data_IF_114497399877
#
_entry.id   IF_114497399877
#
_cell.length_a   1.000
_cell.length_b   1.000
_cell.length_c   1.000
_cell.angle_alpha   90.00
_cell.angle_beta   90.00
_cell.angle_gamma   90.00
#
_symmetry.space_group_name_H-M   'P 1'
#
loop_
_entity.id
_entity.type
_entity.pdbx_description
1 polymer ?
#
# COMPACT_ATOMS: atom_id res chain seq x y z
N UNK A 1 8.69 -31.95 24.24
CA UNK A 1 8.16 -32.72 23.51
C UNK A 1 8.68 -32.48 22.03
N UNK A 2 9.17 -34.01 21.61
CA UNK A 2 9.80 -33.81 20.15
C UNK A 2 8.58 -33.49 18.61
N UNK A 3 8.44 -32.57 18.60
CA UNK A 3 7.54 -32.63 17.09
C UNK A 3 7.47 -34.03 16.49
N UNK A 4 6.25 -34.59 16.11
CA UNK A 4 5.84 -35.62 15.39
C UNK A 4 6.35 -35.36 14.07
N UNK A 5 7.22 -36.19 13.17
CA UNK A 5 7.57 -35.92 11.74
C UNK A 5 6.47 -35.85 10.95
N UNK A 6 6.10 -35.02 10.36
CA UNK A 6 5.37 -34.46 9.11
C UNK A 6 5.37 -35.41 8.29
N UNK A 7 4.77 -36.02 7.96
CA UNK A 7 4.38 -37.00 6.62
C UNK A 7 4.78 -36.08 5.53
N UNK A 8 5.40 -36.52 4.86
CA UNK A 8 5.95 -36.04 3.52
C UNK A 8 5.07 -36.39 2.13
N UNK A 9 3.87 -35.17 2.60
CA UNK A 9 3.17 -35.37 1.15
C UNK A 9 3.76 -35.93 0.20
N UNK A 10 3.04 -36.88 0.12
CA UNK A 10 3.54 -38.00 -0.85
C UNK A 10 3.71 -37.22 -2.61
N UNK A 11 5.13 -37.43 -3.04
CA UNK A 11 5.50 -36.82 -3.60
C UNK A 11 5.16 -37.53 -5.06
N UNK A 12 3.96 -36.23 -5.82
CA UNK A 12 3.17 -36.51 -7.24
C UNK A 12 4.54 -37.34 -8.16
N UNK A 13 4.46 -38.69 -7.94
CA UNK A 13 4.73 -39.21 -9.14
C UNK A 13 4.04 -39.21 -10.25
N UNK A 14 3.99 -37.80 -11.11
CA UNK A 14 3.04 -37.73 -12.20
C UNK A 14 3.07 -39.16 -13.02
N UNK A 15 1.50 -39.40 -12.93
CA UNK A 15 0.88 -40.39 -13.92
C UNK A 15 1.64 -40.50 -15.06
N UNK A 16 2.15 -41.90 -15.05
CA UNK A 16 3.08 -42.49 -16.40
C UNK A 16 1.99 -42.19 -17.42
N UNK A 17 2.40 -42.08 -18.82
CA UNK A 17 1.45 -41.67 -20.02
C UNK A 17 1.03 -43.29 -19.82
N UNK A 18 1.75 -44.30 -19.72
CA UNK A 18 0.86 -45.84 -19.59
C UNK A 18 -0.19 -46.05 -19.05
N UNK A 19 -0.24 -45.37 -17.54
CA UNK A 19 -1.39 -45.36 -16.56
C UNK A 19 -2.25 -44.83 -17.41
N UNK A 20 -2.06 -43.39 -17.46
CA UNK A 20 -3.41 -42.53 -18.69
C UNK A 20 -4.05 -43.04 -19.41
N UNK A 21 -2.96 -43.55 -20.54
CA UNK A 21 -3.41 -44.57 -21.41
C UNK A 21 -4.13 -45.24 -21.25
N UNK A 22 -3.59 -46.25 -20.12
CA UNK A 22 -4.40 -47.14 -19.78
C UNK A 22 -5.72 -47.19 -19.39
N UNK A 23 -6.41 -45.88 -18.17
CA UNK A 23 -7.45 -45.61 -18.02
C UNK A 23 -8.18 -44.61 -18.63
N UNK A 24 -8.02 -44.39 -19.83
CA UNK A 24 -8.50 -43.49 -21.05
C UNK A 24 -8.74 -44.59 -22.08
N UNK A 25 -8.40 -45.60 -21.80
CA UNK A 25 -8.48 -46.61 -23.10
C UNK A 25 -10.44 -47.50 -23.08
N UNK A 26 -10.70 -47.10 -21.63
CA UNK A 26 -12.41 -47.38 -21.51
C UNK A 26 -13.05 -46.50 -21.47
N UNK A 27 -12.90 -45.04 -22.24
CA UNK A 27 -13.70 -44.28 -21.67
C UNK A 27 -14.71 -44.27 -23.71
N UNK A 28 -15.59 -43.59 -23.55
CA UNK A 28 -16.29 -43.31 -25.14
C UNK A 28 -15.45 -42.18 -25.63
N UNK A 29 -15.44 -41.69 -26.92
CA UNK A 29 -15.00 -40.89 -27.61
C UNK A 29 -15.53 -39.29 -27.59
N UNK A 30 -16.95 -39.67 -26.95
CA UNK A 30 -17.54 -38.19 -27.04
C UNK A 30 -16.90 -37.92 -25.56
N UNK A 31 -17.21 -38.82 -24.25
CA UNK A 31 -16.62 -38.34 -22.89
C UNK A 31 -15.20 -37.60 -23.00
N UNK A 32 -14.29 -38.26 -23.62
CA UNK A 32 -12.85 -38.09 -24.06
C UNK A 32 -12.90 -36.42 -24.50
N UNK A 33 -13.77 -36.35 -25.65
CA UNK A 33 -14.18 -35.07 -26.24
C UNK A 33 -14.24 -33.84 -25.59
N UNK A 34 -15.67 -34.29 -24.43
CA UNK A 34 -15.76 -33.29 -22.75
C UNK A 34 -14.69 -33.17 -22.29
N UNK A 35 -14.34 -34.24 -21.55
CA UNK A 35 -13.01 -33.71 -20.56
C UNK A 35 -12.08 -32.58 -21.66
N UNK A 36 -11.75 -33.15 -22.87
CA UNK A 36 -10.98 -32.05 -23.25
C UNK A 36 -10.91 -30.36 -23.52
N UNK A 37 -12.63 -30.49 -23.73
CA UNK A 37 -13.34 -29.17 -23.39
C UNK A 37 -13.05 -28.66 -22.72
N UNK A 38 -13.74 -29.27 -21.58
CA UNK A 38 -13.33 -28.96 -20.02
C UNK A 38 -11.67 -28.74 -19.87
N UNK A 39 -11.03 -29.00 -20.06
CA UNK A 39 -9.30 -28.97 -20.00
C UNK A 39 -8.94 -27.83 -20.58
N UNK A 40 -9.73 -27.74 -21.69
CA UNK A 40 -9.28 -26.47 -22.65
C UNK A 40 -9.79 -24.90 -21.62
N UNK A 41 -11.07 -24.88 -21.43
CA UNK A 41 -11.91 -23.86 -20.64
C UNK A 41 -11.18 -23.69 -19.65
N UNK A 42 -10.02 -24.98 -18.91
CA UNK A 42 -9.87 -24.87 -17.33
C UNK A 42 -8.47 -24.29 -17.43
N UNK A 43 -7.80 -24.45 -18.16
CA UNK A 43 -6.37 -24.01 -19.20
C UNK A 43 -6.45 -22.15 -19.64
N UNK A 44 -7.83 -22.19 -20.08
CA UNK A 44 -7.74 -20.46 -20.53
C UNK A 44 -8.26 -19.67 -19.14
N UNK A 45 -8.99 -20.11 -18.36
CA UNK A 45 -9.25 -19.91 -17.07
C UNK A 45 -7.98 -19.37 -16.32
N UNK A 46 -7.23 -20.27 -16.24
CA UNK A 46 -5.38 -20.24 -15.96
C UNK A 46 -5.07 -18.98 -15.94
N UNK A 47 -4.77 -19.38 -17.90
CA UNK A 47 -4.38 -17.94 -18.40
C UNK A 47 -4.75 -16.51 -18.43
N UNK A 48 -5.82 -16.22 -18.35
CA UNK A 48 -6.70 -15.37 -17.74
C UNK A 48 -6.04 -14.98 -16.51
N UNK A 49 -6.61 -15.68 -15.00
CA UNK A 49 -5.85 -15.48 -13.67
C UNK A 49 -4.34 -15.08 -13.76
N UNK A 50 -3.42 -15.80 -14.57
CA UNK A 50 -2.09 -15.53 -14.52
C UNK A 50 -1.69 -14.21 -15.07
N UNK A 51 -2.88 -13.71 -16.68
CA UNK A 51 -2.20 -12.51 -16.72
C UNK A 51 -2.96 -11.37 -16.02
N UNK A 52 -4.00 -11.46 -15.11
CA UNK A 52 -3.82 -10.71 -14.28
C UNK A 52 -3.11 -10.19 -13.29
N UNK A 53 -2.90 -11.45 -12.37
CA UNK A 53 -1.11 -11.67 -11.24
C UNK A 53 -0.01 -10.80 -11.99
N UNK A 54 0.22 -11.01 -13.34
CA UNK A 54 0.99 -10.20 -13.87
C UNK A 54 1.10 -8.62 -14.51
N UNK A 55 -0.28 -8.47 -14.17
CA UNK A 55 -0.71 -6.73 -14.64
C UNK A 55 -0.84 -6.31 -12.80
N UNK A 56 -1.31 -6.76 -11.85
CA UNK A 56 -0.97 -6.47 -10.81
C UNK A 56 0.36 -6.02 -10.60
N UNK A 57 1.38 -7.07 -10.77
CA UNK A 57 3.01 -7.24 -10.40
C UNK A 57 3.31 -6.17 -11.21
N UNK A 58 3.13 -5.76 -12.10
CA UNK A 58 3.22 -4.46 -13.00
C UNK A 58 3.04 -3.25 -12.24
N UNK A 59 1.84 -3.27 -11.94
CA UNK A 59 1.29 -2.02 -10.75
C UNK A 59 2.31 -1.98 -9.74
N UNK A 60 2.12 -2.92 -8.68
CA UNK A 60 3.17 -3.23 -7.58
C UNK A 60 4.87 -2.35 -7.90
N UNK A 61 5.18 -2.58 -9.04
CA UNK A 61 6.19 -2.38 -9.57
C UNK A 61 6.66 -0.92 -9.89
N UNK A 62 5.61 -0.35 -10.61
CA UNK A 62 5.17 0.93 -10.55
C UNK A 62 5.01 1.91 -9.16
N UNK A 63 4.53 1.38 -8.54
CA UNK A 63 4.22 2.05 -7.27
C UNK A 63 5.54 2.02 -6.16
N UNK A 64 6.28 1.14 -6.62
CA UNK A 64 7.57 1.09 -5.68
C UNK A 64 8.54 1.54 -6.53
N UNK A 65 8.48 1.91 -7.75
CA UNK A 65 9.83 2.44 -8.49
C UNK A 65 9.01 4.27 -8.13
N UNK A 66 7.87 4.66 -8.14
CA UNK A 66 7.33 5.89 -8.11
C UNK A 66 7.45 6.14 -5.60
N UNK A 67 7.61 4.95 -5.44
CA UNK A 67 7.77 5.47 -3.68
C UNK A 67 9.26 5.94 -3.51
N UNK A 68 10.76 5.06 -4.64
CA UNK A 68 11.55 5.06 -4.17
C UNK A 68 12.24 6.27 -5.06
N UNK A 69 11.44 6.94 -6.33
CA UNK A 69 11.43 8.43 -6.14
C UNK A 69 11.48 9.72 -5.82
N UNK A 70 9.96 9.12 -4.77
CA UNK A 70 9.89 10.34 -4.06
C UNK A 70 10.75 10.26 -2.93
N UNK A 71 11.09 9.27 -2.17
CA UNK A 71 12.17 8.89 -1.00
C UNK A 71 13.00 9.57 -1.30
N UNK A 72 13.44 9.73 -2.41
CA UNK A 72 14.92 10.24 -3.33
C UNK A 72 15.04 12.10 -3.17
N UNK A 73 13.96 12.14 -3.77
CA UNK A 73 13.85 13.35 -3.87
C UNK A 73 13.87 14.28 -2.90
N UNK A 74 13.13 13.63 -0.94
CA UNK A 74 12.62 14.14 -0.38
C UNK A 74 14.29 14.22 0.33
N UNK A 75 15.08 12.83 0.36
CA UNK A 75 16.12 12.51 0.44
C UNK A 75 17.45 13.92 0.00
N UNK A 76 16.95 14.40 -1.28
CA UNK A 76 18.07 15.42 -1.92
C UNK A 76 17.60 16.56 -1.39
N UNK A 77 16.22 16.72 -0.90
CA UNK A 77 15.90 18.60 -0.42
C UNK A 77 16.29 18.35 1.00
N UNK A 78 16.00 17.36 1.76
CA UNK A 78 16.92 17.46 3.33
C UNK A 78 18.04 17.41 2.86
N UNK A 79 19.36 17.25 2.83
CA UNK A 79 20.69 17.30 2.36
C UNK A 79 20.88 18.79 1.76
N UNK A 80 20.18 19.61 1.16
CA UNK A 80 20.45 20.95 0.53
C UNK A 80 20.00 21.47 2.16
N UNK A 81 18.77 21.18 3.14
CA UNK A 81 18.41 22.01 4.60
C UNK A 81 20.19 21.83 4.69
N UNK A 82 20.87 21.41 4.67
CA UNK A 82 22.49 21.72 5.22
C UNK A 82 22.49 21.28 6.95
N UNK A 83 21.48 20.75 7.30
CA UNK A 83 21.07 19.92 8.67
C UNK A 83 22.47 18.68 9.10
N UNK A 84 23.51 18.92 8.70
CA UNK A 84 24.58 18.33 9.01
C UNK A 84 25.28 18.82 10.20
N UNK A 85 25.82 17.63 10.78
CA UNK A 85 26.04 17.53 12.57
C UNK A 85 27.33 19.00 12.27
N UNK A 86 27.96 19.29 11.38
CA UNK A 86 28.81 20.60 11.28
C UNK A 86 27.88 21.77 11.34
N UNK A 87 26.91 21.68 11.30
CA UNK A 87 26.12 23.22 11.18
C UNK A 87 24.67 23.33 11.76
N UNK A 88 24.81 21.90 12.47
CA UNK A 88 23.76 22.20 13.82
C UNK A 88 24.60 23.24 14.98
N UNK A 89 24.66 24.22 15.09
CA UNK A 89 25.59 24.51 16.82
C UNK A 89 25.09 23.98 17.33
N UNK A 90 26.16 22.88 18.00
CA UNK A 90 25.74 22.44 19.52
C UNK A 90 24.86 22.90 20.48
N UNK A 91 23.84 22.94 20.81
CA UNK A 91 22.47 23.64 21.26
C UNK A 91 23.57 23.63 23.28
N UNK A 92 24.00 24.70 23.56
CA UNK A 92 24.21 25.11 24.27
C UNK A 92 22.65 24.99 25.44
N UNK A 93 22.70 24.25 25.72
CA UNK A 93 21.74 24.01 26.49
C UNK A 93 22.44 24.49 28.00
N UNK A 94 22.00 25.81 28.09
CA UNK A 94 22.68 26.61 29.41
C UNK A 94 21.76 25.86 30.75
N UNK A 95 21.54 24.74 30.41
CA UNK A 95 20.62 23.66 31.72
C UNK A 95 22.48 23.02 32.03
N UNK A 96 22.31 22.86 33.67
CA UNK A 96 23.28 22.21 34.45
C UNK A 96 23.30 20.44 34.20
N UNK A 97 24.37 20.15 34.32
CA UNK A 97 24.84 19.17 34.53
C UNK A 97 24.00 18.26 35.56
N UNK A 98 22.92 18.75 36.25
CA UNK A 98 21.70 17.97 37.03
C UNK A 98 20.51 18.08 36.30
N UNK A 99 20.44 19.12 35.48
CA UNK A 99 18.57 19.30 35.24
C UNK A 99 18.82 17.87 34.05
N UNK A 100 19.32 17.02 33.55
CA UNK A 100 18.90 16.04 33.24
C UNK A 100 18.57 15.18 33.80
N UNK A 101 19.06 15.18 35.47
CA UNK A 101 17.55 14.27 36.46
C UNK A 101 16.54 14.62 36.27
N UNK A 102 16.43 16.17 36.29
CA UNK A 102 14.79 16.44 36.58
C UNK A 102 14.16 16.23 34.92
N UNK A 103 14.61 15.92 33.95
CA UNK A 103 14.35 15.49 32.71
C UNK A 103 13.72 14.30 32.95
N UNK A 104 14.99 13.29 33.18
CA UNK A 104 14.65 11.76 33.45
C UNK A 104 13.53 11.86 34.42
N UNK A 105 13.13 12.31 35.57
CA UNK A 105 12.40 11.78 36.76
C UNK A 105 11.05 12.39 35.91
N UNK A 106 10.79 13.57 34.87
CA UNK A 106 9.99 13.73 34.40
C UNK A 106 9.64 12.95 33.07
N UNK A 107 10.29 12.31 32.97
CA UNK A 107 10.32 11.44 31.52
C UNK A 107 10.29 9.63 32.32
N UNK A 108 10.51 9.27 33.29
CA UNK A 108 10.23 8.40 33.93
C UNK A 108 9.07 8.28 35.35
N UNK A 109 8.44 9.86 35.57
CA UNK A 109 7.73 9.85 36.40
C UNK A 109 6.43 9.29 35.59
N UNK A 110 5.77 8.26 36.14
CA UNK A 110 4.18 7.73 35.39
C UNK A 110 3.37 8.37 35.41
N UNK A 111 3.72 9.50 33.82
CA UNK A 111 2.39 10.45 33.39
C UNK A 111 1.43 9.99 33.55
N UNK A 112 0.66 10.06 35.05
CA UNK A 112 -0.60 9.71 35.20
C UNK A 112 -1.79 9.78 34.05
N UNK A 113 -1.71 10.46 33.50
CA UNK A 113 -2.66 10.42 32.21
C UNK A 113 -3.01 9.37 30.69
N UNK A 114 -2.25 8.16 30.66
CA UNK A 114 -2.36 7.03 30.29
C UNK A 114 -3.61 6.66 31.07
N UNK A 115 -4.88 6.98 30.25
CA UNK A 115 -5.89 6.28 30.76
C UNK A 115 -5.79 5.34 29.50
N UNK A 116 -6.25 4.37 30.60
CA UNK A 116 -5.93 2.41 29.90
C UNK A 116 -7.68 2.56 29.69
N UNK A 117 -7.59 3.05 27.54
CA UNK A 117 -8.81 2.65 27.33
C UNK A 117 -8.63 0.94 26.97
N UNK A 118 -9.44 0.23 27.78
CA UNK A 118 -9.80 -1.09 28.10
C UNK A 118 -11.21 -1.07 26.78
N UNK A 119 -10.64 -1.75 25.35
CA UNK A 119 -11.41 -1.78 24.20
C UNK A 119 -12.39 -2.54 24.18
N UNK A 120 -12.99 -2.91 25.34
CA UNK A 120 -13.77 -3.58 25.26
C UNK A 120 -15.23 -3.32 26.27
N UNK A 121 -14.96 -2.27 27.00
CA UNK A 121 -16.16 -1.90 27.54
C UNK A 121 -15.72 -0.24 27.72
N UNK A 122 -16.83 0.52 26.99
CA UNK A 122 -16.95 2.22 27.10
C UNK A 122 -16.37 2.47 28.29
N UNK A 123 -16.43 2.20 29.28
CA UNK A 123 -16.34 3.08 31.28
C UNK A 123 -15.13 3.54 31.34
N UNK A 124 -14.57 4.53 31.18
CA UNK A 124 -13.77 5.56 31.78
C UNK A 124 -13.59 5.49 32.90
N UNK A 125 -13.25 3.73 33.99
CA UNK A 125 -12.99 3.70 35.14
C UNK A 125 -12.00 4.60 35.82
N UNK A 126 -11.89 5.61 36.48
CA UNK A 126 -10.95 6.44 37.64
C UNK A 126 -10.32 5.45 38.07
N UNK A 127 -8.47 5.41 37.99
CA UNK A 127 -7.67 4.51 38.76
C UNK A 127 -8.50 4.89 40.00
N UNK A 128 -8.87 4.13 41.29
CA UNK A 128 -8.73 4.43 42.59
C UNK A 128 -7.26 4.83 42.94
N UNK A 129 -6.66 6.24 43.57
CA UNK A 129 -5.43 6.10 44.64
C UNK A 129 -5.70 5.45 45.73
N UNK A 130 -4.53 4.63 45.22
CA UNK A 130 -4.61 3.81 46.67
C UNK A 130 -4.35 2.52 46.17
N UNK A 131 -3.63 2.11 44.68
CA UNK A 131 -3.49 0.47 44.60
C UNK A 131 -1.65 1.09 44.15
N UNK A 132 -0.82 1.13 45.56
CA UNK A 132 0.55 0.67 44.91
C UNK A 132 0.93 -0.39 44.49
N UNK A 133 0.79 -0.29 42.64
CA UNK A 133 1.67 -1.24 42.36
C UNK A 133 3.17 -1.55 42.38
N UNK A 134 3.69 -2.34 43.17
CA UNK A 134 4.96 -2.47 43.66
C UNK A 134 6.18 -2.35 42.71
N UNK A 135 7.57 -2.02 42.69
CA UNK A 135 8.33 -1.91 41.94
C UNK A 135 9.12 -3.18 41.33
N UNK A 136 8.89 -4.05 42.29
CA UNK A 136 9.26 -5.51 41.73
C UNK A 136 8.53 -6.23 40.77
N UNK A 137 6.80 -5.60 40.96
CA UNK A 137 5.79 -6.09 39.66
C UNK A 137 5.81 -5.45 38.77
N UNK A 138 6.81 -4.49 38.48
CA UNK A 138 6.65 -3.69 36.94
C UNK A 138 8.32 -4.43 36.75
N UNK A 139 9.02 -5.12 37.57
CA UNK A 139 10.12 -4.99 36.77
C UNK A 139 9.99 -6.85 36.28
N UNK A 140 9.03 -7.49 36.91
CA UNK A 140 8.73 -8.65 36.72
C UNK A 140 8.01 -8.70 35.42
N UNK A 141 7.22 -8.02 35.01
CA UNK A 141 6.00 -7.81 34.00
C UNK A 141 7.45 -7.17 32.49
N UNK A 142 8.20 -6.29 32.84
CA UNK A 142 9.09 -6.22 32.22
C UNK A 142 10.11 -7.46 31.69
N UNK A 143 10.07 -8.36 32.77
CA UNK A 143 11.12 -9.46 32.52
C UNK A 143 10.52 -10.45 31.60
N UNK A 144 8.80 -10.57 31.65
CA UNK A 144 8.00 -11.20 31.85
C UNK A 144 7.60 -11.39 29.93
N UNK A 145 7.45 -9.63 29.75
CA UNK A 145 7.60 -9.08 27.94
C UNK A 145 8.60 -9.26 27.32
N UNK A 146 9.96 -9.58 27.99
CA UNK A 146 11.18 -9.64 27.31
C UNK A 146 11.38 -11.14 27.33
N UNK A 147 10.76 -11.97 27.96
CA UNK A 147 10.53 -13.12 27.39
C UNK A 147 9.81 -13.89 26.84
N UNK A 148 8.43 -13.44 26.28
CA UNK A 148 7.51 -13.69 25.76
C UNK A 148 8.01 -12.88 24.24
N UNK A 149 8.63 -11.95 23.91
CA UNK A 149 8.98 -11.34 23.45
C UNK A 149 10.11 -12.62 22.04
N UNK A 150 11.17 -12.94 23.07
CA UNK A 150 12.30 -13.70 22.97
C UNK A 150 11.42 -14.95 21.89
N UNK A 151 10.38 -15.20 23.19
CA UNK A 151 10.03 -17.15 22.42
C UNK A 151 8.97 -16.82 20.74
N UNK A 152 8.40 -15.47 20.89
CA UNK A 152 7.63 -15.27 19.75
C UNK A 152 8.40 -14.88 18.48
N UNK A 153 9.86 -14.20 18.88
CA UNK A 153 11.11 -14.19 17.85
C UNK A 153 11.67 -15.79 17.01
N UNK A 154 11.57 -16.91 18.39
CA UNK A 154 11.88 -18.04 17.46
C UNK A 154 10.98 -18.96 17.08
N UNK A 155 9.38 -18.52 17.19
CA UNK A 155 8.44 -18.83 16.43
C UNK A 155 8.57 -18.34 15.30
N UNK A 156 8.91 -17.27 14.91
CA UNK A 156 9.13 -16.38 13.47
C UNK A 156 9.93 -17.22 13.13
N UNK A 157 10.93 -17.31 13.61
CA UNK A 157 12.20 -18.14 12.94
C UNK A 157 12.47 -19.47 12.02
N UNK A 158 11.43 -20.30 13.18
CA UNK A 158 10.82 -21.49 12.98
C UNK A 158 9.83 -21.21 11.81
N UNK A 159 8.51 -21.20 11.75
CA UNK A 159 7.70 -20.94 10.84
C UNK A 159 8.06 -19.85 9.52
N UNK A 160 9.51 -18.93 9.78
CA UNK A 160 10.01 -18.55 8.31
C UNK A 160 10.96 -19.69 7.72
N UNK A 161 11.17 -20.94 8.55
CA UNK A 161 11.96 -22.05 7.99
C UNK A 161 11.34 -23.07 7.54
N UNK A 162 10.15 -23.08 8.06
CA UNK A 162 8.97 -24.29 7.53
C UNK A 162 8.47 -23.72 6.18
N UNK A 163 7.97 -22.31 6.15
CA UNK A 163 8.01 -21.53 5.05
C UNK A 163 9.13 -21.77 4.07
N UNK A 164 10.31 -21.58 4.21
CA UNK A 164 11.34 -21.92 3.08
C UNK A 164 11.72 -22.99 2.59
N UNK A 165 11.17 -24.17 3.41
CA UNK A 165 11.48 -25.40 3.22
C UNK A 165 9.98 -25.60 2.67
N UNK A 166 9.02 -25.30 2.03
CA UNK A 166 7.94 -25.38 1.18
C UNK A 166 7.98 -24.56 0.19
N UNK A 167 8.32 -23.67 0.24
CA UNK A 167 8.85 -22.41 -1.21
C UNK A 167 10.40 -23.22 -1.57
N UNK A 168 11.17 -24.17 -1.00
CA UNK A 168 11.79 -24.45 -2.07
C UNK A 168 11.53 -25.56 -2.81
N UNK A 169 10.65 -26.68 -2.50
CA UNK A 169 9.99 -27.66 -3.48
C UNK A 169 9.35 -27.02 -4.26
N UNK A 170 9.12 -26.25 -4.72
CA UNK A 170 8.30 -24.99 -5.36
C UNK A 170 8.66 -24.40 -6.62
N UNK A 171 10.20 -23.56 -5.89
CA UNK A 171 10.98 -22.99 -6.66
C UNK A 171 12.02 -23.03 -6.98
N UNK A 172 12.39 -24.09 -6.63
CA UNK A 172 13.66 -24.71 -7.21
C UNK A 172 14.88 -24.24 -7.27
N UNK A 173 15.89 -24.15 -8.42
CA UNK A 173 17.13 -23.27 -8.40
C UNK A 173 17.12 -21.79 -8.42
N UNK A 174 15.62 -21.61 -8.69
CA UNK A 174 15.24 -20.19 -8.50
C UNK A 174 15.07 -19.41 -6.88
N UNK A 175 15.21 -20.40 -6.34
CA UNK A 175 14.78 -20.23 -4.30
C UNK A 175 16.72 -19.81 -4.31
N UNK A 176 18.03 -20.59 -4.37
CA UNK A 176 18.86 -20.48 -3.91
C UNK A 176 19.62 -19.48 -3.98
N UNK A 177 19.01 -18.69 -5.62
CA UNK A 177 19.87 -17.15 -5.83
C UNK A 177 19.15 -15.72 -4.97
N UNK A 178 17.93 -16.28 -4.28
CA UNK A 178 17.29 -15.78 -3.66
C UNK A 178 18.02 -15.62 -1.89
N UNK A 179 18.33 -16.88 -1.99
CA UNK A 179 18.80 -17.21 -0.22
C UNK A 179 20.18 -16.47 -0.17
N UNK A 180 20.79 -16.97 -1.53
CA UNK A 180 22.37 -16.19 -1.34
C UNK A 180 22.19 -14.85 -1.13
N UNK A 181 21.51 -13.94 -1.95
CA UNK A 181 21.16 -12.44 -1.90
C UNK A 181 20.87 -11.95 -0.26
N UNK A 182 19.76 -12.93 -0.04
CA UNK A 182 19.16 -12.73 1.53
C UNK A 182 20.28 -13.24 2.20
N UNK A 183 21.16 -14.40 2.20
CA UNK A 183 22.42 -14.32 3.74
C UNK A 183 23.17 -13.06 3.56
N UNK A 184 23.73 -12.29 2.04
CA UNK A 184 24.38 -11.15 1.65
C UNK A 184 23.83 -9.86 2.48
N UNK A 185 22.62 -9.74 2.38
CA UNK A 185 21.73 -8.50 3.45
C UNK A 185 22.15 -9.02 4.75
N UNK A 186 21.97 -10.21 5.03
CA UNK A 186 21.61 -10.50 6.19
C UNK A 186 23.30 -10.43 7.31
N UNK A 187 24.50 -10.64 6.38
CA UNK A 187 25.41 -10.45 6.67
C UNK A 187 26.04 -9.18 6.55
N UNK A 188 25.62 -8.06 6.15
CA UNK A 188 25.83 -6.48 5.94
C UNK A 188 25.27 -6.11 7.72
N UNK A 189 23.73 -6.07 7.34
CA UNK A 189 23.16 -5.68 8.70
C UNK A 189 23.79 -6.53 9.99
N UNK A 190 24.32 -7.91 10.63
CA UNK A 190 24.90 -8.07 11.38
C UNK A 190 26.46 -6.95 11.24
N UNK A 191 27.39 -6.87 10.16
CA UNK A 191 28.54 -6.22 10.17
C UNK A 191 28.04 -4.68 10.44
N UNK A 192 27.29 -4.15 10.05
CA UNK A 192 26.14 -2.60 10.81
C UNK A 192 26.07 -2.49 12.44
N UNK A 193 25.41 -3.39 12.75
CA UNK A 193 25.22 -3.68 13.95
C UNK A 193 26.12 -3.69 15.10
N UNK A 194 27.01 -4.49 14.69
CA UNK A 194 28.60 -4.89 15.40
C UNK A 194 29.15 -3.44 15.17
N UNK A 195 29.40 -2.97 13.85
CA UNK A 195 30.48 -1.98 13.92
C UNK A 195 29.40 -0.45 14.40
N UNK A 196 28.09 -1.11 14.95
CA UNK A 196 27.58 0.22 15.79
C UNK A 196 27.73 0.28 17.21
N UNK A 197 27.69 -1.06 17.84
CA UNK A 197 28.05 -1.39 18.82
C UNK A 197 29.13 -1.50 19.16
N UNK A 198 30.47 -1.40 17.96
CA UNK A 198 32.15 -1.06 18.65
C UNK A 198 32.00 0.16 18.81
N UNK A 199 31.07 1.51 18.46
CA UNK A 199 31.06 2.84 18.29
C UNK A 199 31.00 3.40 19.56
N UNK A 200 29.46 2.12 19.90
CA UNK A 200 29.35 2.11 21.27
C UNK A 200 30.00 1.90 22.58
N UNK A 201 30.70 0.73 22.41
CA UNK A 201 31.48 0.36 23.42
C UNK A 201 33.04 0.53 23.28
N UNK A 202 33.14 2.01 22.70
CA UNK A 202 34.53 2.43 22.65
C UNK A 202 34.46 3.77 23.54
N UNK A 203 35.04 3.74 24.92
CA UNK A 203 35.57 4.14 26.03
C UNK A 203 36.33 5.48 25.42
N UNK A 204 35.06 6.81 25.78
CA UNK A 204 36.11 7.67 25.43
C UNK A 204 37.36 8.49 25.91
N UNK A 205 38.52 7.64 25.24
CA UNK A 205 40.29 7.59 25.88
C UNK A 205 40.29 9.35 25.37
N UNK A 206 39.65 10.15 24.67
CA UNK A 206 40.34 11.61 24.42
C UNK A 206 40.11 12.22 25.80
N UNK A 207 39.21 11.95 26.70
CA UNK A 207 39.40 12.65 28.02
C UNK A 207 40.72 12.77 29.52
N UNK A 208 41.80 11.46 28.87
CA UNK A 208 42.41 11.24 29.90
C UNK A 208 44.34 11.72 29.24
N UNK A 209 44.60 12.61 28.92
CA UNK A 209 45.83 13.14 28.72
C UNK A 209 46.18 14.22 27.52
N UNK A 210 46.09 15.82 29.06
CA UNK A 210 47.59 16.76 28.34
C UNK A 210 46.83 18.30 29.78
N UNK A 211 47.51 17.50 30.34
CA UNK A 211 47.80 19.11 30.76
C UNK A 211 49.32 19.50 31.08
N UNK A 212 49.30 20.77 30.44
CA UNK A 212 50.71 21.48 29.89
C UNK A 212 51.34 21.30 28.51
N UNK A 213 51.94 22.23 28.65
CA UNK A 213 52.66 22.78 26.96
C UNK A 213 52.03 24.50 26.47
N UNK A 214 52.37 25.21 26.81
CA UNK A 214 52.04 26.31 26.12
C UNK A 214 53.65 26.42 25.44
N UNK A 215 53.73 26.52 24.00
CA UNK A 215 54.83 27.11 22.92
C UNK A 215 54.20 26.69 21.42
N UNK A 216 54.91 27.92 21.16
CA UNK A 216 54.22 28.30 19.57
C UNK A 216 54.78 27.48 18.46
N UNK A 217 54.12 27.58 17.19
CA UNK A 217 54.42 26.85 16.16
C UNK A 217 52.98 26.71 15.37
N UNK A 218 53.08 28.33 14.45
CA UNK A 218 52.87 28.61 13.11
C UNK A 218 53.35 28.37 11.41
N UNK A 219 52.50 27.44 11.14
CA UNK A 219 53.28 26.94 9.75
C UNK A 219 52.25 25.38 9.41
N UNK A 220 51.97 25.69 8.30
CA UNK A 220 50.88 24.05 7.35
C UNK A 220 49.60 24.09 7.02
N UNK A 221 49.13 24.97 6.55
CA UNK A 221 47.50 25.14 6.05
C UNK A 221 47.66 24.90 4.41
N UNK A 222 48.10 23.50 4.44
CA UNK A 222 48.32 23.02 2.71
C UNK A 222 48.29 21.42 2.66
N UNK A 223 47.67 20.67 1.93
CA UNK A 223 47.73 19.51 1.85
C UNK A 223 47.18 18.12 2.82
N UNK A 224 45.49 18.70 3.07
CA UNK A 224 44.41 17.64 3.20
C UNK A 224 43.57 17.80 1.86
N UNK A 225 43.65 18.04 0.41
CA UNK A 225 42.70 18.19 -0.14
C UNK A 225 42.69 17.24 -1.83
N UNK A 226 43.79 16.70 -1.15
CA UNK A 226 44.22 15.98 -2.53
C UNK A 226 44.06 14.15 -2.33
N UNK A 227 43.67 14.03 -1.19
CA UNK A 227 43.66 12.43 -0.82
C UNK A 227 42.11 12.04 -1.16
N UNK A 228 41.05 12.55 -1.41
CA UNK A 228 40.13 12.20 -2.10
C UNK A 228 39.56 11.81 -3.16
N UNK A 229 40.50 12.22 -4.20
CA UNK A 229 40.28 11.97 -5.53
C UNK A 229 41.23 10.67 -6.40
N UNK A 230 41.41 9.88 -5.32
CA UNK A 230 41.81 8.45 -5.54
C UNK A 230 41.44 7.10 -5.26
N UNK A 231 40.34 6.54 -5.44
CA UNK A 231 39.80 5.66 -5.18
C UNK A 231 38.35 4.75 -5.70
N UNK A 232 38.46 5.15 -6.38
CA UNK A 232 37.01 3.31 -7.45
C UNK A 232 36.89 3.79 -8.59
N UNK A 233 38.08 3.50 -9.27
CA UNK A 233 37.59 2.84 -10.70
C UNK A 233 37.54 2.01 -11.07
N UNK A 234 35.66 1.27 -10.73
CA UNK A 234 34.92 0.33 -10.93
C UNK A 234 34.87 0.21 -12.06
N UNK A 235 35.88 -1.18 -12.54
CA UNK A 235 35.98 -1.52 -14.37
C UNK A 235 34.55 -1.78 -15.39
N UNK A 236 34.71 -0.41 -16.35
CA UNK A 236 33.57 -0.91 -17.00
C UNK A 236 33.51 -2.68 -18.21
N UNK A 237 33.74 -3.69 -17.82
CA UNK A 237 33.43 -4.46 -18.78
C UNK A 237 32.49 -4.96 -20.03
N UNK A 238 32.91 -4.16 -21.21
CA UNK A 238 32.18 -4.14 -22.24
C UNK A 238 33.14 -5.85 -22.72
N UNK A 239 31.70 -6.46 -23.05
CA UNK A 239 31.76 -8.16 -23.81
C UNK A 239 30.94 -7.98 -25.22
N UNK A 240 31.25 -7.85 -26.23
CA UNK A 240 30.49 -8.20 -27.54
C UNK A 240 30.94 -9.02 -28.38
N UNK A 241 30.38 -9.57 -28.91
CA UNK A 241 30.72 -10.97 -29.90
C UNK A 241 30.74 -11.92 -29.66
N UNK A 242 29.90 -12.94 -30.01
CA UNK A 242 30.40 -14.52 -30.75
C UNK A 242 28.93 -14.63 -30.54
N UNK A 243 28.12 -14.94 -31.44
CA UNK A 243 28.32 -15.49 -32.94
C UNK A 243 28.61 -16.97 -33.14
N UNK A 244 27.87 -18.20 -32.79
CA UNK A 244 27.83 -19.26 -33.48
C UNK A 244 26.59 -20.23 -33.60
N UNK A 245 26.14 -20.24 -34.96
CA UNK A 245 25.22 -21.04 -35.65
C UNK A 245 25.44 -22.53 -35.88
N UNK A 246 25.02 -23.13 -35.81
CA UNK A 246 24.83 -24.61 -36.85
C UNK A 246 24.06 -24.35 -38.07
N UNK A 247 24.39 -24.98 -38.82
CA UNK A 247 23.79 -25.17 -40.25
C UNK A 247 22.94 -26.48 -40.63
N UNK A 248 22.17 -26.24 -41.47
CA UNK A 248 21.63 -27.82 -41.42
C UNK A 248 19.93 -27.34 -41.92
N UNK A 249 19.57 -27.54 -43.44
CA UNK A 249 19.25 -27.92 -44.75
C UNK A 249 18.63 -29.38 -44.00
N UNK A 250 17.73 -29.85 -45.45
CA UNK A 250 17.42 -29.12 -46.45
C UNK A 250 16.14 -29.38 -46.43
N UNK A 251 15.59 -29.84 -47.66
CA UNK A 251 13.88 -29.65 -48.43
C UNK A 251 12.41 -29.46 -48.44
N UNK A 252 12.27 -28.95 -49.41
CA UNK A 252 11.48 -29.47 -50.77
C UNK A 252 10.00 -30.33 -50.36
N UNK A 253 9.49 -30.31 -51.10
CA UNK A 253 8.88 -29.31 -52.09
C UNK A 253 7.27 -29.05 -51.52
N UNK A 254 6.55 -29.08 -52.18
CA UNK A 254 6.20 -27.99 -53.89
C UNK A 254 4.85 -26.85 -53.85
N UNK A 255 4.40 -26.53 -54.77
CA UNK A 255 3.61 -25.89 -55.27
C UNK A 255 2.19 -27.47 -55.70
N UNK A 256 1.06 -26.67 -55.85
CA UNK A 256 0.43 -25.83 -56.33
C UNK A 256 -1.07 -26.17 -56.26
N UNK A 257 -2.07 -25.63 -57.02
CA UNK A 257 -3.30 -25.14 -56.15
C UNK A 257 -4.24 -26.08 -57.14
N UNK A 258 -5.62 -25.84 -56.12
CA UNK A 258 -7.19 -26.12 -57.03
C UNK A 258 -7.98 -25.09 -56.26
N UNK A 259 -8.93 -24.61 -57.36
CA UNK A 259 -9.78 -23.61 -57.03
C UNK A 259 -11.23 -24.37 -57.28
N UNK A 260 -12.14 -23.97 -56.42
CA UNK A 260 -13.61 -23.85 -56.27
C UNK A 260 -14.41 -23.30 -56.29
N UNK A 261 -15.29 -22.08 -56.15
CA UNK A 261 -16.32 -21.76 -56.09
C UNK A 261 -17.61 -22.65 -56.04
N UNK A 262 -18.55 -22.00 -55.60
CA UNK A 262 -19.31 -20.77 -55.61
C UNK A 262 -20.94 -20.93 -54.59
N UNK A 263 -21.24 -19.80 -54.13
CA UNK A 263 -22.93 -19.58 -54.67
C UNK A 263 -23.16 -19.37 -53.24
N UNK A 264 -24.17 -18.94 -52.43
CA UNK A 264 -25.04 -18.62 -51.56
C UNK A 264 -24.72 -17.07 -51.03
N UNK A 265 -25.67 -15.72 -50.80
CA UNK A 265 -26.72 -15.26 -50.94
C UNK A 265 -27.81 -15.21 -49.96
N UNK A 266 -27.61 -14.21 -49.07
CA UNK A 266 -28.71 -13.72 -48.58
C UNK A 266 -28.63 -12.28 -48.36
N UNK A 267 -29.82 -11.49 -48.86
CA UNK A 267 -29.83 -9.89 -48.47
C UNK A 267 -30.94 -9.62 -48.08
N UNK A 268 -31.15 -9.53 -46.61
CA UNK A 268 -32.31 -8.43 -46.13
C UNK A 268 -32.00 -7.46 -45.03
N UNK A 269 -32.47 -6.47 -44.04
CA UNK A 269 -32.85 -5.77 -45.02
C UNK A 269 -32.74 -4.26 -43.84
N UNK A 270 -32.43 -3.29 -44.63
CA UNK A 270 -32.07 -1.87 -44.19
C UNK A 270 -33.91 -1.21 -44.20
N UNK A 271 -34.70 -0.74 -43.02
CA UNK A 271 -35.61 0.77 -43.46
C UNK A 271 -34.55 1.74 -43.31
N UNK A 272 -35.17 2.95 -44.06
CA UNK A 272 -34.74 4.28 -43.92
C UNK A 272 -35.39 5.03 -44.10
N UNK A 273 -35.75 6.20 -43.15
CA UNK A 273 -36.35 7.46 -42.99
C UNK A 273 -37.70 7.72 -43.11
N UNK A 274 -38.34 8.43 -42.31
CA UNK A 274 -39.76 9.18 -42.10
C UNK A 274 -39.17 9.71 -40.45
N UNK A 275 -39.50 11.31 -40.33
CA UNK A 275 -39.78 12.43 -41.39
C UNK A 275 -39.04 13.28 -40.28
N UNK A 276 -39.05 14.94 -41.07
CA UNK A 276 -38.92 16.31 -40.33
C UNK A 276 -40.70 16.73 -40.02
N UNK A 277 -40.82 17.72 -39.24
CA UNK A 277 -41.31 19.13 -39.86
C UNK A 277 -41.19 19.76 -38.36
N UNK A 278 -40.11 21.05 -39.22
CA UNK A 278 -40.47 22.59 -38.24
C UNK A 278 -41.65 23.32 -39.19
N UNK A 279 -41.93 24.23 -38.75
CA UNK A 279 -42.02 25.36 -37.88
C UNK A 279 -42.13 26.08 -37.16
N UNK A 280 -42.14 27.03 -36.03
CA UNK A 280 -42.08 28.05 -34.78
C UNK A 280 -43.73 28.65 -34.81
N UNK A 281 -44.36 29.13 -34.32
CA UNK A 281 -44.01 30.90 -34.08
C UNK A 281 -43.81 31.38 -32.31
N UNK A 282 -43.04 32.11 -32.21
CA UNK A 282 -43.14 33.05 -31.02
C UNK A 282 -44.65 33.41 -30.83
N UNK A 283 -45.09 34.19 -29.46
CA UNK A 283 -45.07 35.55 -29.81
C UNK A 283 -44.47 36.05 -27.76
N UNK A 284 -44.23 37.10 -27.66
CA UNK A 284 -43.70 37.64 -26.64
C UNK A 284 -44.87 38.23 -25.52
N UNK A 285 -44.11 38.09 -23.99
CA UNK A 285 -45.19 38.75 -22.93
C UNK A 285 -43.96 39.42 -21.87
N UNK A 286 -44.32 40.33 -21.74
CA UNK A 286 -43.24 41.83 -20.45
C UNK A 286 -44.68 42.24 -20.47
N UNK A 287 -44.49 43.50 -19.27
CA UNK A 287 -43.89 43.55 -18.03
C UNK A 287 -44.45 43.66 -16.82
N UNK A 288 -44.22 44.38 -15.88
CA UNK A 288 -44.05 44.86 -14.83
C UNK A 288 -43.28 44.99 -13.94
N UNK A 289 -42.52 46.17 -12.81
CA UNK A 289 -42.70 46.71 -12.08
C UNK A 289 -44.21 46.55 -11.31
N UNK A 290 -43.38 46.82 -9.74
CA UNK A 290 -43.07 48.09 -9.24
C UNK A 290 -42.03 48.01 -8.18
N UNK A 291 -41.33 49.11 -7.85
CA UNK A 291 -40.58 49.45 -6.40
C UNK A 291 -41.56 49.46 -5.22
N UNK A 292 -41.00 50.64 -4.16
CA UNK A 292 -39.71 50.46 -3.17
C UNK A 292 -39.69 50.36 -1.80
N UNK A 293 -38.04 50.98 -1.49
CA UNK A 293 -37.93 51.53 0.00
C UNK A 293 -37.89 50.14 1.36
N UNK A 294 -36.82 50.38 2.26
CA UNK A 294 -36.31 51.13 2.41
C UNK A 294 -35.11 51.36 3.36
N UNK A 295 -34.52 52.66 3.21
CA UNK A 295 -33.14 52.62 4.24
C UNK A 295 -33.34 53.44 5.16
N UNK A 296 -32.55 53.17 6.38
CA UNK A 296 -31.42 54.19 6.61
C UNK A 296 -30.08 54.15 7.53
N UNK A 297 -29.26 54.93 7.64
CA UNK A 297 -28.50 55.70 9.12
C UNK A 297 -27.57 54.41 8.62
N UNK A 298 -25.45 54.21 8.86
CA UNK A 298 -25.12 55.38 9.22
C UNK A 298 -24.64 55.43 10.47
N UNK A 299 -24.02 55.72 10.88
CA UNK A 299 -22.92 57.07 11.25
C UNK A 299 -22.05 55.99 12.68
N UNK A 300 -20.70 56.79 12.60
CA UNK A 300 -19.86 56.81 11.90
C UNK A 300 -18.09 56.15 11.98
N UNK A 301 -17.38 56.79 11.28
CA UNK A 301 -15.79 56.23 12.24
C UNK A 301 -15.17 57.93 12.86
N UNK A 302 -14.39 56.88 13.76
CA UNK A 302 -12.89 57.24 14.37
C UNK A 302 -12.35 56.99 15.07
N UNK A 303 -10.65 57.50 15.46
CA UNK A 303 -9.78 56.00 15.77
C UNK A 303 -9.44 55.98 17.37
N UNK A 304 -9.05 55.19 17.72
CA UNK A 304 -7.21 54.90 18.80
C UNK A 304 -6.54 53.79 19.13
N UNK A 305 -5.62 54.04 18.60
CA UNK A 305 -4.17 53.35 19.00
C UNK A 305 -3.70 53.78 20.60
N UNK A 306 -2.37 52.95 21.01
CA UNK A 306 -2.85 51.67 21.78
C UNK A 306 -2.50 51.95 23.43
N UNK A 307 -2.60 50.93 24.21
CA UNK A 307 -0.85 50.53 24.27
C UNK A 307 -0.79 48.88 24.56
N UNK A 308 0.44 48.22 23.91
CA UNK A 308 1.46 47.40 24.27
C UNK A 308 0.96 46.04 25.55
N UNK A 309 1.65 44.97 25.34
CA UNK A 309 2.40 43.85 26.31
C UNK A 309 1.12 42.69 26.20
N UNK A 310 1.13 42.04 25.58
CA UNK A 310 1.76 40.21 25.74
C UNK A 310 2.16 39.82 24.38
N UNK A 311 3.44 39.49 24.69
CA UNK A 311 4.21 38.47 23.26
C UNK A 311 3.99 36.98 23.84
N UNK A 312 2.74 36.90 23.30
CA UNK A 312 2.71 35.06 23.09
C UNK A 312 3.97 34.66 22.06
N UNK A 313 4.29 33.48 22.70
CA UNK A 313 5.45 32.69 21.90
C UNK A 313 4.46 31.52 20.82
N UNK A 314 5.12 32.20 19.25
CA UNK A 314 5.15 31.27 18.42
C UNK A 314 5.45 30.30 18.52
N UNK A 315 4.72 29.33 18.35
CA UNK A 315 4.87 27.67 19.00
C UNK A 315 4.98 27.20 17.41
N UNK A 316 5.60 26.92 16.87
CA UNK A 316 6.36 25.58 16.23
C UNK A 316 5.62 25.06 15.26
N UNK A 317 4.99 25.49 14.47
CA UNK A 317 4.06 24.67 13.55
C UNK A 317 4.53 23.59 12.54
N UNK A 318 5.04 23.05 12.76
CA UNK A 318 6.35 21.80 12.02
C UNK A 318 6.16 20.01 11.89
N UNK A 319 5.38 20.08 13.17
CA UNK A 319 5.47 18.94 13.32
C UNK A 319 4.06 17.67 13.66
N UNK A 320 3.32 18.48 12.74
CA UNK A 320 1.38 18.33 12.45
C UNK A 320 1.21 17.12 11.58
N UNK A 321 1.85 15.97 10.65
CA UNK A 321 2.09 16.04 9.69
C UNK A 321 1.23 14.16 9.36
N UNK A 322 0.71 13.83 10.69
CA UNK A 322 -0.18 12.45 9.76
C UNK A 322 -1.45 12.37 10.60
N UNK A 323 -1.90 13.34 10.94
CA UNK A 323 -3.64 13.21 11.27
C UNK A 323 -4.54 13.29 10.45
N UNK A 324 -4.04 14.09 9.15
CA UNK A 324 -5.06 14.24 8.21
C UNK A 324 -5.19 13.36 7.28
N UNK A 325 -4.86 12.12 6.53
CA UNK A 325 -4.96 10.81 6.00
C UNK A 325 -5.58 10.32 6.58
N UNK A 326 -5.89 9.79 8.11
CA UNK A 326 -6.58 9.51 8.63
C UNK A 326 -8.23 10.11 8.37
N UNK A 327 -8.45 11.22 8.93
CA UNK A 327 -9.43 12.09 7.99
C UNK A 327 -9.97 11.68 6.85
N UNK A 328 -9.38 11.90 5.95
CA UNK A 328 -9.71 11.78 4.30
C UNK A 328 -10.36 10.00 4.40
N UNK A 329 -9.83 9.50 4.67
CA UNK A 329 -10.16 7.62 4.83
C UNK A 329 -11.48 7.49 5.62
N UNK A 330 -12.09 8.05 6.61
CA UNK A 330 -13.44 8.19 7.66
C UNK A 330 -14.30 8.96 6.57
N UNK A 331 -13.95 9.95 5.66
CA UNK A 331 -15.50 10.70 4.74
C UNK A 331 -15.77 10.03 4.09
N UNK A 332 -17.10 10.20 4.07
CA UNK A 332 -18.18 9.40 3.25
C UNK A 332 -18.93 9.78 2.68
N UNK A 333 -18.77 8.82 1.13
CA UNK A 333 -19.28 9.75 -0.26
C UNK A 333 -20.91 9.20 -0.52
N UNK A 334 -20.97 7.77 -0.48
CA UNK A 334 -21.88 7.90 -0.83
C UNK A 334 -22.65 6.86 0.47
N UNK A 335 -24.35 7.21 1.02
CA UNK A 335 -24.83 6.32 1.97
C UNK A 335 -26.04 6.15 0.83
N UNK A 336 -25.97 4.57 0.32
CA UNK A 336 -27.21 3.89 -0.05
C UNK A 336 -27.78 3.49 0.58
N UNK A 337 -29.07 3.32 0.88
CA UNK A 337 -30.34 2.40 1.49
C UNK A 337 -30.67 1.31 0.41
N UNK A 338 -30.44 0.29 0.29
CA UNK A 338 -30.50 -0.85 -0.83
C UNK A 338 -31.53 -1.30 -0.32
N UNK A 339 -33.34 -1.35 -0.74
CA UNK A 339 -33.62 -2.77 -0.62
C UNK A 339 -33.42 -4.37 -1.30
N UNK A 340 -33.63 -5.06 -0.13
CA UNK A 340 -33.31 -6.54 -0.58
C UNK A 340 -34.50 -7.48 -1.16
N UNK A 341 -34.93 -8.51 -1.88
CA UNK A 341 -35.88 -8.94 -2.22
C UNK A 341 -36.57 -9.49 -1.20
N UNK A 342 -36.17 -9.73 0.38
CA UNK A 342 -36.67 -9.83 1.42
C UNK A 342 -38.16 -8.65 1.93
N UNK A 343 -37.60 -7.73 1.82
CA UNK A 343 -37.85 -6.13 1.94
C UNK A 343 -37.09 -5.83 3.08
N UNK A 344 -35.63 -6.18 3.07
CA UNK A 344 -34.72 -6.01 4.53
C UNK A 344 -34.17 -4.51 3.62
N UNK A 345 -33.76 -3.67 4.56
CA UNK A 345 -33.10 -2.35 3.73
C UNK A 345 -31.72 -2.01 4.38
N UNK A 346 -30.92 -2.08 3.54
CA UNK A 346 -29.49 -2.26 3.94
C UNK A 346 -28.67 -1.09 3.78
N UNK A 347 -28.01 -1.00 4.48
CA UNK A 347 -27.53 0.60 4.48
C UNK A 347 -25.58 0.27 3.99
N UNK A 348 -26.24 0.55 2.40
CA UNK A 348 -24.32 0.16 1.73
C UNK A 348 -23.26 2.02 2.03
N UNK A 349 -22.00 1.49 2.69
CA UNK A 349 -21.25 3.10 2.80
C UNK A 349 -20.74 3.33 1.68
N UNK A 350 -19.91 4.22 1.06
CA UNK A 350 -19.01 4.33 0.43
C UNK A 350 -17.82 5.42 0.58
N UNK A 351 -17.06 4.89 1.35
CA UNK A 351 -16.06 6.04 1.89
C UNK A 351 -15.06 6.70 0.33
N UNK A 352 -13.95 7.45 1.15
CA UNK A 352 -13.21 8.04 -0.32
C UNK A 352 -11.89 6.96 -0.79
N UNK A 353 -11.85 6.60 0.21
CA UNK A 353 -10.46 5.47 0.22
C UNK A 353 -10.87 4.08 -0.24
N UNK A 354 -11.92 3.97 -0.68
CA UNK A 354 -12.75 2.58 -1.32
C UNK A 354 -13.36 2.92 -2.62
N UNK A 355 -13.04 1.22 -3.13
CA UNK A 355 -13.21 1.42 -4.76
C UNK A 355 -14.94 0.91 -4.80
N UNK A 356 -15.90 0.99 -5.48
CA UNK A 356 -17.18 0.84 -5.56
C UNK A 356 -16.62 -0.46 -6.17
N UNK A 357 -16.27 -0.98 -6.82
CA UNK A 357 -15.98 -2.76 -6.81
C UNK A 357 -16.05 -3.29 -5.03
N UNK A 358 -15.27 -3.07 -4.59
CA UNK A 358 -14.58 -3.73 -3.33
C UNK A 358 -16.26 -3.65 -2.51
N UNK A 359 -17.03 -2.15 -2.72
CA UNK A 359 -17.76 -2.20 -1.73
C UNK A 359 -18.86 -3.33 -1.88
N UNK A 360 -19.54 -3.34 -3.95
CA UNK A 360 -20.16 -4.19 -4.18
C UNK A 360 -20.19 -5.76 -3.60
N UNK A 361 -18.75 -5.90 -3.82
CA UNK A 361 -18.23 -7.27 -3.50
C UNK A 361 -18.54 -7.50 -2.00
N UNK A 362 -17.96 -6.65 -1.20
CA UNK A 362 -17.65 -7.12 0.32
C UNK A 362 -20.05 -6.77 0.81
N UNK A 363 -20.76 -6.33 0.36
CA UNK A 363 -22.33 -6.15 0.84
C UNK A 363 -22.44 -7.18 0.13
N UNK A 364 -22.10 -7.85 -0.99
CA UNK A 364 -23.06 -9.00 -1.64
C UNK A 364 -22.06 -10.72 -0.79
N UNK A 365 -20.91 -10.41 -0.74
CA UNK A 365 -20.86 -11.68 0.41
C UNK A 365 -21.02 -11.31 2.20
N UNK A 366 -21.43 -9.92 2.50
CA UNK A 366 -22.18 -9.97 3.83
C UNK A 366 -23.33 -10.37 3.72
N UNK A 367 -24.42 -10.18 2.78
CA UNK A 367 -25.79 -10.69 2.30
C UNK A 367 -25.94 -11.72 2.32
N UNK A 368 -24.91 -12.59 1.81
CA UNK A 368 -24.75 -13.46 0.80
C UNK A 368 -25.57 -13.63 -0.25
N UNK A 369 -25.63 -12.65 -1.26
CA UNK A 369 -26.03 -12.82 -2.72
C UNK A 369 -25.50 -13.14 -3.43
N UNK A 370 -26.24 -13.49 -4.56
CA UNK A 370 -25.23 -13.97 -5.92
C UNK A 370 -24.64 -13.00 -6.82
N UNK A 371 -23.24 -13.76 -6.95
CA UNK A 371 -22.04 -12.71 -7.47
C UNK A 371 -22.89 -12.17 -8.51
N UNK A 372 -23.76 -12.57 -9.47
CA UNK A 372 -24.57 -12.01 -10.98
C UNK A 372 -24.57 -9.85 -10.32
N UNK A 373 -24.74 -9.71 -8.98
CA UNK A 373 -25.29 -8.36 -8.80
C UNK A 373 -24.02 -7.52 -8.85
N UNK A 374 -22.64 -8.25 -8.98
CA UNK A 374 -21.33 -7.28 -8.03
C UNK A 374 -21.18 -6.20 -9.52
N UNK A 375 -21.51 -6.40 -10.58
CA UNK A 375 -21.62 -5.47 -11.67
C UNK A 375 -22.46 -4.88 -11.80
N UNK A 376 -23.74 -4.98 -11.83
CA UNK A 376 -25.09 -3.99 -11.82
C UNK A 376 -24.70 -2.93 -10.60
N UNK A 377 -24.36 -3.50 -9.61
CA UNK A 377 -23.99 -2.52 -8.33
C UNK A 377 -23.45 -1.61 -8.27
N UNK A 378 -22.12 -2.04 -8.79
CA UNK A 378 -20.76 -1.41 -9.29
C UNK A 378 -21.35 -0.39 -10.35
N UNK A 379 -21.93 -1.12 -11.28
CA UNK A 379 -22.20 0.41 -12.32
C UNK A 379 -23.28 1.26 -11.70
N UNK A 380 -23.95 1.05 -10.55
CA UNK A 380 -25.08 1.97 -10.15
C UNK A 380 -24.12 2.88 -9.24
N UNK A 381 -23.66 2.44 -8.74
CA UNK A 381 -22.58 2.97 -7.39
C UNK A 381 -21.54 4.22 -8.37
N UNK A 382 -20.96 3.60 -9.21
CA UNK A 382 -20.14 4.30 -10.49
C UNK A 382 -21.25 5.85 -11.07
N UNK A 383 -21.91 5.77 -11.20
CA UNK A 383 -23.31 6.61 -11.83
C UNK A 383 -23.82 7.59 -11.06
N UNK A 384 -23.71 6.95 -9.58
CA UNK A 384 -24.42 8.34 -8.35
C UNK A 384 -22.97 9.04 -8.02
N UNK A 385 -21.76 8.36 -8.28
CA UNK A 385 -20.89 8.90 -7.90
C UNK A 385 -20.52 9.62 -8.97
N UNK A 386 -21.00 9.57 -10.19
CA UNK A 386 -20.77 10.26 -11.41
C UNK A 386 -21.79 11.75 -11.41
N UNK A 387 -23.22 10.95 -10.93
CA UNK A 387 -23.81 12.08 -11.43
C UNK A 387 -23.75 13.06 -9.50
N UNK A 388 -23.09 12.75 -8.75
CA UNK A 388 -23.05 13.55 -7.88
C UNK A 388 -22.50 15.13 -8.06
N UNK A 389 -23.13 16.07 -7.42
CA UNK A 389 -22.60 17.70 -7.00
C UNK A 389 -22.27 17.67 -5.92
N UNK A 390 -22.49 17.08 -4.88
CA UNK A 390 -21.87 17.16 -3.35
C UNK A 390 -22.15 16.31 -2.40
N UNK A 391 -21.20 15.77 -1.51
CA UNK A 391 -21.31 14.72 -0.74
C UNK A 391 -21.23 15.19 0.61
N UNK A 392 -22.21 14.71 1.53
CA UNK A 392 -22.39 13.21 1.05
C UNK A 392 -23.66 12.73 0.31
N UNK A 393 -23.87 11.84 -0.14
CA UNK A 393 -24.98 11.54 -1.33
C UNK A 393 -25.95 11.02 -0.67
N UNK A 394 -26.81 10.73 -0.65
CA UNK A 394 -27.92 9.74 -0.17
C UNK A 394 -29.07 9.19 -1.61
N UNK A 395 -29.06 7.85 -1.55
CA UNK A 395 -29.27 7.24 -2.86
C UNK A 395 -30.04 6.11 -2.00
N UNK A 396 -31.97 6.10 -2.19
CA UNK A 396 -32.15 4.62 -2.02
C UNK A 396 -32.23 4.06 -3.60
N UNK A 397 -32.14 2.70 -3.46
CA UNK A 397 -32.54 1.65 -4.33
C UNK A 397 -32.78 0.27 -4.14
N UNK A 398 -33.52 -0.22 -5.09
CA UNK A 398 -34.15 -1.46 -5.10
C UNK A 398 -33.16 -2.69 -6.04
N UNK A 399 -32.51 -3.27 -5.15
CA UNK A 399 -31.20 -4.44 -5.76
C UNK A 399 -31.92 -5.29 -7.06
N UNK A 400 -32.93 -5.46 -7.42
CA UNK A 400 -33.78 -5.90 -8.38
C UNK A 400 -33.56 -4.98 -9.78
N UNK A 401 -34.11 -3.55 -9.34
CA UNK A 401 -33.90 -2.84 -10.12
C UNK A 401 -32.42 -2.42 -11.06
N UNK A 402 -31.58 -1.89 -9.56
CA UNK A 402 -30.37 -1.43 -9.88
C UNK A 402 -30.09 -2.84 -10.94
N UNK A 403 -30.23 -4.09 -11.00
CA UNK A 403 -30.06 -5.32 -11.43
C UNK A 403 -30.81 -5.15 -13.11
N UNK A 404 -32.00 -4.94 -13.10
CA UNK A 404 -32.43 -4.79 -14.51
C UNK A 404 -31.71 -3.48 -15.35
N UNK A 405 -31.49 -2.25 -14.80
CA UNK A 405 -30.84 -1.16 -15.55
C UNK A 405 -29.73 -1.26 -15.74
N UNK A 406 -28.68 -2.31 -14.77
CA UNK A 406 -27.60 -2.43 -15.48
C UNK A 406 -27.10 -3.56 -15.90
N UNK A 407 -27.92 -4.39 -16.22
CA UNK A 407 -27.45 -5.88 -16.96
C UNK A 407 -27.41 -5.88 -18.37
N UNK A 408 -27.53 -4.93 -18.71
CA UNK A 408 -27.60 -4.68 -19.99
C UNK A 408 -26.72 -3.81 -21.11
N UNK A 409 -25.11 -3.94 -20.12
CA UNK A 409 -24.20 -3.28 -20.45
C UNK A 409 -22.94 -4.31 -19.98
#
# INVERSE_FOLDING_TARGET
MSPAPMEQSPKAEGWSREALQKELAGRKEDELKEMARRLVKSTDGMKEMISDLDVEKQSLQQENAQLNQTISLMMTELRKLNIGADNTVEPRLDEGPLDFVGRFWEQVKPRDNTYLVNENVGEIKKPVPGEDTSPSELSRQVQERAQQLQERAQQLQESAQQVGQRFQGVFGPMWSRAEERLTEVREGLVKTVDAQREKAQRPDRRRAGAGGGYAGGATGLSDFETMLSRGLGFAGGAQAAASSAPSGATHEAAAAPVAAAPEASEQEQQPAAEAEPAPAPAPASAPAEEKPEEQPAAVPAAPEEPPAAAAEPEATEAERAPEVEEQISSTVLIEAQIKLEDGTVETLHVRAADRCKEVAHKFIQEHSLKAWFELPLTAWLKKVEADAVKFPVRVEGELLEIRKLHSKK
#
